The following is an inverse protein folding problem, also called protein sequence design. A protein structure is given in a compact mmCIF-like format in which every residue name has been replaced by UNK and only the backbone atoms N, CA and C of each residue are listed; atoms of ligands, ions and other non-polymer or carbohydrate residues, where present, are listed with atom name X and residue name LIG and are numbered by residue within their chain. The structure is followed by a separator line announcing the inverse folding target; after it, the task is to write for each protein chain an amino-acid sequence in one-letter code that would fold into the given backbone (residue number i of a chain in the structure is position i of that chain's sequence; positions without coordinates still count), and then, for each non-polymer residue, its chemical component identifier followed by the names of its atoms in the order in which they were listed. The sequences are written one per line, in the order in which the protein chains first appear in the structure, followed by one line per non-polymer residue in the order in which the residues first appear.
data_IF_718136839761
#
_entry.id   IF_718136839761
#
_cell.length_a   1.000
_cell.length_b   1.000
_cell.length_c   1.000
_cell.angle_alpha   90.00
_cell.angle_beta   90.00
_cell.angle_gamma   90.00
#
_symmetry.space_group_name_H-M   'P 1'
#
loop_
_entity.id
_entity.type
_entity.pdbx_description
1 polymer ?
#
# COMPACT_ATOMS: atom_id res chain seq x y z
N UNK A 1 17.48 19.60 -27.63
CA UNK A 1 16.92 20.11 -28.53
C UNK A 1 15.26 19.78 -28.10
N UNK A 2 14.98 21.52 -27.69
CA UNK A 2 13.19 22.34 -26.93
C UNK A 2 12.69 21.83 -28.02
N UNK A 3 11.58 21.91 -27.84
CA UNK A 3 10.43 22.23 -28.80
C UNK A 3 9.43 21.22 -29.01
N UNK A 4 8.20 20.86 -29.03
CA UNK A 4 6.75 21.70 -28.45
C UNK A 4 6.11 21.57 -30.08
N UNK A 5 4.69 20.48 -29.91
CA UNK A 5 3.62 20.88 -30.67
C UNK A 5 2.83 19.69 -29.95
N UNK A 6 1.55 19.76 -28.35
CA UNK A 6 1.34 21.10 -28.67
C UNK A 6 0.38 21.46 -29.93
N UNK A 7 -0.79 20.07 -30.12
CA UNK A 7 -1.74 19.95 -30.64
C UNK A 7 -3.14 20.18 -30.40
N UNK A 8 -3.64 21.31 -29.69
CA UNK A 8 -5.11 21.86 -30.63
C UNK A 8 -6.52 21.54 -30.11
N UNK A 9 -6.72 21.83 -29.11
CA UNK A 9 -8.26 21.83 -28.49
C UNK A 9 -8.73 22.29 -30.07
N UNK A 10 -9.74 21.39 -29.96
CA UNK A 10 -10.84 22.12 -31.45
C UNK A 10 -12.26 21.22 -30.43
N UNK A 11 -13.55 22.59 -29.76
CA UNK A 11 -14.22 22.20 -29.33
C UNK A 11 -14.90 22.42 -30.79
N UNK A 12 -15.75 20.94 -30.90
CA UNK A 12 -16.90 21.27 -32.51
C UNK A 12 -18.42 20.66 -30.80
N UNK A 13 -19.17 21.53 -30.55
CA UNK A 13 -20.42 21.64 -29.86
C UNK A 13 -20.99 21.68 -31.32
N UNK A 14 -21.56 20.45 -31.71
CA UNK A 14 -22.44 20.58 -32.87
C UNK A 14 -24.03 19.57 -31.92
N UNK A 15 -24.77 20.26 -31.54
CA UNK A 15 -25.83 19.79 -30.62
C UNK A 15 -27.04 19.46 -31.66
N UNK A 16 -27.02 17.90 -31.25
CA UNK A 16 -28.28 16.82 -31.48
C UNK A 16 -29.04 17.23 -30.66
N UNK A 17 -30.12 17.56 -31.25
CA UNK A 17 -31.82 17.62 -30.03
C UNK A 17 -32.22 15.67 -30.49
N UNK A 18 -32.19 15.07 -29.43
CA UNK A 18 -32.03 13.91 -29.04
C UNK A 18 -33.60 14.08 -28.92
N UNK A 19 -34.48 13.82 -29.80
CA UNK A 19 -35.61 12.87 -29.70
C UNK A 19 -36.07 11.97 -28.96
N UNK A 20 -36.84 12.30 -27.44
CA UNK A 20 -37.27 11.51 -26.53
C UNK A 20 -38.15 10.56 -27.35
N UNK A 21 -38.03 8.97 -27.20
CA UNK A 21 -39.14 8.08 -27.10
C UNK A 21 -40.12 8.22 -25.91
N UNK A 22 -41.36 8.20 -26.35
CA UNK A 22 -42.59 7.99 -24.93
C UNK A 22 -42.49 6.53 -25.26
N UNK A 23 -41.74 6.34 -23.91
CA UNK A 23 -41.43 4.67 -23.05
C UNK A 23 -42.81 4.48 -22.20
N UNK A 24 -43.38 3.66 -22.97
CA UNK A 24 -44.43 3.23 -21.62
C UNK A 24 -43.51 2.81 -20.33
N UNK A 25 -43.94 3.11 -19.37
CA UNK A 25 -43.35 2.27 -17.93
C UNK A 25 -43.47 0.86 -17.86
N UNK A 26 -42.70 0.09 -18.06
CA UNK A 26 -42.16 -1.39 -17.35
C UNK A 26 -41.67 -1.01 -15.82
N UNK A 27 -42.24 -1.59 -14.87
CA UNK A 27 -41.70 -1.23 -13.67
C UNK A 27 -40.87 -2.03 -13.74
N UNK A 28 -39.88 -1.05 -13.45
CA UNK A 28 -38.50 -2.14 -12.60
C UNK A 28 -38.66 -2.32 -11.54
N UNK A 29 -38.78 -3.57 -11.08
CA UNK A 29 -39.00 -4.32 -9.46
C UNK A 29 -37.28 -4.75 -9.46
N UNK A 30 -37.13 -3.42 -8.24
CA UNK A 30 -35.78 -3.65 -7.67
C UNK A 30 -35.36 -5.21 -7.53
N UNK A 31 -33.92 -5.40 -7.43
CA UNK A 31 -33.65 -6.72 -7.08
C UNK A 31 -33.70 -7.01 -5.93
N UNK A 32 -34.28 -8.39 -5.18
CA UNK A 32 -34.17 -8.30 -4.14
C UNK A 32 -33.32 -7.95 -2.87
N UNK A 33 -33.52 -7.53 -1.93
CA UNK A 33 -32.34 -7.56 -1.09
C UNK A 33 -31.41 -8.94 -0.95
N UNK A 34 -29.98 -8.30 -1.00
CA UNK A 34 -29.24 -9.64 -0.94
C UNK A 34 -29.39 -10.71 0.81
N UNK A 35 -29.16 -11.89 1.01
CA UNK A 35 -29.43 -12.40 2.25
C UNK A 35 -28.17 -11.59 2.82
N UNK A 36 -29.03 -11.64 4.07
CA UNK A 36 -28.45 -10.91 5.07
C UNK A 36 -26.72 -11.63 5.44
N UNK A 37 -25.97 -10.87 5.39
CA UNK A 37 -24.69 -11.46 5.34
C UNK A 37 -24.46 -11.77 7.00
N UNK A 38 -24.09 -12.44 7.40
CA UNK A 38 -23.59 -12.75 8.93
C UNK A 38 -22.80 -11.64 10.07
N UNK A 39 -23.45 -11.19 10.55
CA UNK A 39 -23.04 -10.48 11.29
C UNK A 39 -21.41 -10.22 11.70
N UNK A 40 -20.33 -9.31 11.33
CA UNK A 40 -18.82 -9.47 11.47
C UNK A 40 -18.79 -10.21 13.21
N UNK A 41 -18.03 -11.22 13.28
CA UNK A 41 -17.90 -11.72 14.50
C UNK A 41 -16.68 -10.65 15.17
N UNK A 42 -17.05 -10.11 16.31
CA UNK A 42 -16.65 -9.18 17.07
C UNK A 42 -15.30 -9.58 16.90
N UNK A 43 -13.51 -8.51 16.76
CA UNK A 43 -12.86 -8.51 16.62
C UNK A 43 -12.71 -9.00 18.02
N UNK A 44 -11.44 -10.12 18.32
CA UNK A 44 -11.08 -10.68 19.47
C UNK A 44 -10.05 -9.50 19.88
N UNK A 45 -9.81 -9.08 20.97
CA UNK A 45 -9.25 -7.98 21.81
C UNK A 45 -7.74 -7.76 20.69
N UNK A 46 -7.74 -6.60 20.53
CA UNK A 46 -6.28 -5.87 20.26
C UNK A 46 -5.80 -5.86 22.02
N UNK A 47 -5.09 -7.50 21.39
CA UNK A 47 -3.67 -7.39 22.57
C UNK A 47 -2.70 -6.08 22.46
N UNK A 48 -3.18 -4.99 23.25
CA UNK A 48 -2.40 -3.65 22.85
C UNK A 48 -0.49 -4.25 23.40
N UNK A 49 0.26 -4.15 22.65
CA UNK A 49 1.57 -4.22 22.93
C UNK A 49 1.91 -3.39 24.33
N UNK A 50 2.37 -4.35 25.32
CA UNK A 50 2.87 -3.57 26.52
C UNK A 50 3.98 -2.09 25.87
N UNK A 51 3.21 -1.22 26.32
CA UNK A 51 4.02 0.18 26.23
C UNK A 51 5.48 -0.23 26.78
N UNK A 52 6.86 0.20 25.97
CA UNK A 52 7.45 0.35 25.95
C UNK A 52 8.04 0.79 27.19
N UNK A 53 8.79 -0.09 28.01
CA UNK A 53 9.35 0.74 29.61
C UNK A 53 9.80 1.90 29.91
N UNK A 54 9.51 2.90 30.69
CA UNK A 54 10.35 3.86 30.49
C UNK A 54 11.71 3.67 30.96
N UNK A 55 12.68 4.32 30.24
CA UNK A 55 14.07 4.33 29.79
C UNK A 55 14.59 4.39 31.71
N UNK A 56 14.99 2.99 31.78
CA UNK A 56 15.29 2.98 32.80
C UNK A 56 16.49 3.89 33.30
N UNK A 57 16.56 4.25 34.61
CA UNK A 57 17.22 5.47 35.24
C UNK A 57 18.95 5.08 34.87
N UNK A 58 19.52 6.18 34.27
CA UNK A 58 20.88 5.82 34.20
C UNK A 58 21.39 5.44 35.21
N UNK A 59 22.57 4.23 34.72
CA UNK A 59 23.35 3.47 36.16
C UNK A 59 23.60 4.71 37.26
N UNK A 60 23.98 4.67 38.49
CA UNK A 60 24.38 5.84 39.33
C UNK A 60 25.84 5.78 39.01
N UNK A 61 26.69 6.84 39.35
CA UNK A 61 28.12 6.86 39.16
C UNK A 61 28.40 6.54 39.79
N UNK A 62 29.45 5.12 39.15
CA UNK A 62 30.24 4.47 40.06
C UNK A 62 31.63 4.97 40.77
N UNK A 63 31.39 5.05 42.08
CA UNK A 63 32.47 5.42 42.65
C UNK A 63 33.96 4.99 42.37
N UNK A 64 34.99 5.98 42.31
CA UNK A 64 36.10 6.41 41.17
C UNK A 64 36.97 5.16 42.65
N UNK A 65 37.07 3.71 41.87
CA UNK A 65 38.01 2.92 42.77
C UNK A 65 39.36 2.85 42.14
N UNK A 66 40.05 3.23 43.07
CA UNK A 66 41.78 3.25 42.30
C UNK A 66 42.18 1.87 42.07
N UNK A 67 41.48 0.85 41.87
CA UNK A 67 42.34 -0.72 41.52
C UNK A 67 41.62 -0.86 40.49
N UNK A 68 40.49 -0.16 39.89
CA UNK A 68 39.94 -1.02 38.44
C UNK A 68 40.92 -0.19 37.32
N UNK A 69 41.00 -1.15 36.30
CA UNK A 69 41.84 -0.79 35.08
C UNK A 69 40.74 0.08 34.47
N UNK A 70 41.10 1.40 33.60
CA UNK A 70 40.17 2.35 33.14
C UNK A 70 39.58 0.97 32.20
N UNK A 71 38.09 1.18 32.07
CA UNK A 71 37.91 0.59 30.52
C UNK A 71 38.22 0.73 29.87
N UNK A 72 38.13 0.21 28.24
CA UNK A 72 38.31 0.31 27.03
C UNK A 72 37.79 1.65 26.63
N UNK A 73 38.00 2.56 25.52
CA UNK A 73 37.55 3.55 25.24
C UNK A 73 36.27 3.04 24.52
N UNK A 74 35.34 3.60 24.04
CA UNK A 74 33.84 3.20 23.41
C UNK A 74 34.10 2.76 21.87
N UNK A 75 34.09 1.57 21.64
CA UNK A 75 33.77 1.98 20.04
C UNK A 75 33.45 3.13 19.79
N UNK A 76 33.23 3.34 18.60
CA UNK A 76 32.50 4.11 17.55
C UNK A 76 31.33 3.53 17.40
N UNK A 77 30.26 4.54 17.75
CA UNK A 77 28.82 4.47 17.71
C UNK A 77 28.68 3.81 16.76
N UNK A 78 27.78 2.80 16.55
CA UNK A 78 27.30 1.99 15.38
C UNK A 78 26.24 3.15 14.47
N UNK A 79 26.15 3.16 13.68
CA UNK A 79 24.80 4.17 13.06
C UNK A 79 23.71 3.84 13.34
N UNK A 80 22.97 4.29 14.26
CA UNK A 80 21.26 4.11 14.56
C UNK A 80 20.94 2.97 13.35
N UNK A 81 19.73 2.02 13.69
CA UNK A 81 19.07 1.40 12.94
C UNK A 81 18.46 2.33 11.78
N UNK A 82 18.55 2.23 10.63
CA UNK A 82 17.49 3.23 9.87
C UNK A 82 15.98 2.77 10.20
N UNK A 83 15.22 3.57 10.42
CA UNK A 83 13.66 2.53 10.82
C UNK A 83 12.76 2.44 9.65
N UNK A 84 13.36 1.48 8.87
CA UNK A 84 12.65 1.16 8.32
C UNK A 84 11.06 1.31 8.27
N UNK A 85 10.29 1.78 7.64
CA UNK A 85 9.03 1.68 8.24
C UNK A 85 8.49 0.70 6.76
N UNK A 86 8.80 -0.97 7.35
CA UNK A 86 8.73 -2.00 7.16
C UNK A 86 7.00 -2.08 6.61
N UNK A 87 6.58 -1.53 5.18
CA UNK A 87 5.38 -2.00 5.36
C UNK A 87 4.99 -3.64 5.11
N UNK A 88 4.24 -3.83 5.47
CA UNK A 88 3.62 -5.37 5.93
C UNK A 88 3.03 -5.55 4.42
N UNK A 89 3.55 -5.72 3.56
CA UNK A 89 2.94 -5.78 2.28
C UNK A 89 1.93 -7.13 1.96
N UNK A 90 2.36 -8.02 2.86
CA UNK A 90 1.42 -9.55 2.79
C UNK A 90 -0.12 -8.78 3.53
N UNK A 91 -0.02 -7.63 4.33
CA UNK A 91 -1.45 -7.33 4.82
C UNK A 91 -1.98 -6.54 3.73
N UNK A 92 -1.40 -5.42 3.25
CA UNK A 92 -1.63 -4.94 1.85
C UNK A 92 -2.56 -6.17 0.86
N UNK A 93 -1.39 -6.81 0.48
CA UNK A 93 -1.93 -8.03 -0.68
C UNK A 93 -2.96 -9.15 -0.08
N UNK A 94 -2.95 -9.30 1.44
CA UNK A 94 -4.64 -9.79 1.82
C UNK A 94 -5.67 -8.95 1.42
N UNK A 95 -5.58 -7.69 1.37
CA UNK A 95 -6.82 -6.85 1.43
C UNK A 95 -6.74 -6.71 -0.12
N UNK A 96 -5.87 -7.02 -0.80
CA UNK A 96 -6.44 -6.11 -2.30
C UNK A 96 -6.23 -7.28 -3.14
N UNK A 97 -6.03 -8.66 -2.93
CA UNK A 97 -6.17 -9.87 -3.23
C UNK A 97 -6.53 -10.78 -2.64
N UNK A 98 -6.91 -10.43 -1.57
CA UNK A 98 -7.48 -11.90 -0.65
C UNK A 98 -6.02 -12.80 -0.30
N UNK A 99 -4.87 -12.30 -0.76
CA UNK A 99 -3.38 -13.21 -0.64
C UNK A 99 -3.07 -13.65 -2.22
N UNK A 100 -3.59 -13.73 -3.07
CA UNK A 100 -3.53 -14.22 -4.07
C UNK A 100 -2.11 -13.27 -5.24
N UNK A 101 -0.94 -13.71 -5.04
CA UNK A 101 -0.43 -13.09 -5.74
C UNK A 101 -0.04 -13.14 -7.47
N UNK A 102 -0.61 -14.58 -7.83
CA UNK A 102 -1.07 -14.57 -9.13
C UNK A 102 -2.39 -13.95 -10.18
N UNK A 103 -3.04 -13.50 -9.04
CA UNK A 103 -4.26 -13.05 -9.79
C UNK A 103 -4.01 -12.11 -10.84
N UNK A 104 -4.80 -12.50 -11.63
CA UNK A 104 -5.62 -11.44 -12.97
C UNK A 104 -6.66 -11.72 -13.66
N UNK A 105 -7.81 -11.16 -13.05
CA UNK A 105 -9.21 -11.75 -13.75
C UNK A 105 -9.44 -10.89 -14.18
N UNK A 106 -8.93 -9.71 -15.25
CA UNK A 106 -9.05 -8.99 -16.30
C UNK A 106 -9.60 -7.87 -15.59
N UNK A 107 -9.87 -7.52 -14.93
CA UNK A 107 -10.09 -6.06 -14.18
C UNK A 107 -9.21 -4.56 -14.58
N UNK A 108 -7.91 -4.72 -15.30
CA UNK A 108 -6.86 -3.90 -15.50
C UNK A 108 -5.97 -4.39 -14.34
N UNK A 109 -5.97 -4.62 -13.53
CA UNK A 109 -5.12 -4.51 -12.18
C UNK A 109 -4.63 -6.70 -11.96
N UNK A 110 -3.62 -6.50 -12.00
CA UNK A 110 -2.74 -8.42 -11.74
C UNK A 110 -1.74 -8.18 -10.53
N UNK A 111 -1.91 -9.26 -10.30
CA UNK A 111 -0.52 -9.84 -8.92
C UNK A 111 -1.09 -9.22 -8.11
N UNK A 112 -0.27 -9.52 -6.76
CA UNK A 112 -1.27 -9.57 -5.37
C UNK A 112 -1.10 -8.30 -4.99
N UNK A 113 -0.59 -7.05 -5.31
CA UNK A 113 -0.93 -5.91 -4.88
C UNK A 113 -1.69 -5.23 -5.95
N UNK A 114 -2.15 -5.63 -6.75
CA UNK A 114 -3.41 -4.80 -7.62
C UNK A 114 -2.49 -4.08 -8.57
N UNK A 115 -1.23 -3.79 -9.41
CA UNK A 115 -0.99 -2.96 -10.24
C UNK A 115 -1.81 -2.84 -11.25
N UNK A 116 -1.50 -1.96 -11.73
CA UNK A 116 -1.80 -1.82 -13.63
C UNK A 116 -0.48 -1.73 -13.93
N UNK A 117 -0.56 -1.93 -15.61
CA UNK A 117 0.53 -2.13 -16.53
C UNK A 117 1.44 -1.36 -16.39
N UNK A 118 0.47 0.17 -16.24
CA UNK A 118 1.38 1.53 -16.62
C UNK A 118 2.63 1.68 -15.42
N UNK A 119 1.42 1.69 -14.07
CA UNK A 119 2.45 1.22 -12.79
C UNK A 119 3.64 0.62 -12.43
N UNK A 120 3.51 -0.76 -13.06
CA UNK A 120 4.32 -2.13 -12.98
C UNK A 120 5.64 -1.52 -13.65
N UNK A 121 5.00 -1.27 -14.93
CA UNK A 121 6.77 -0.45 -16.19
C UNK A 121 7.54 0.42 -15.31
N UNK A 122 6.35 1.47 -15.21
CA UNK A 122 7.54 2.97 -14.62
C UNK A 122 8.08 2.56 -12.81
N UNK A 123 7.56 1.32 -12.59
CA UNK A 123 8.98 1.04 -11.28
C UNK A 123 9.74 0.02 -11.64
N UNK A 124 10.03 -0.43 -12.57
CA UNK A 124 10.68 -1.18 -13.22
C UNK A 124 10.54 -2.44 -13.03
N UNK A 125 9.11 -2.93 -12.99
CA UNK A 125 8.26 -4.09 -13.29
C UNK A 125 8.69 -4.47 -14.93
N UNK A 126 8.67 -5.73 -15.07
CA UNK A 126 8.76 -6.29 -16.32
C UNK A 126 8.05 -7.48 -16.67
N UNK A 127 7.09 -7.89 -17.68
CA UNK A 127 6.38 -8.87 -17.93
C UNK A 127 4.75 -8.22 -17.18
N UNK A 128 3.76 -9.33 -16.69
CA UNK A 128 3.20 -9.17 -16.03
C UNK A 128 3.11 -8.97 -14.76
N UNK A 129 2.60 -8.73 -13.78
CA UNK A 129 2.33 -8.11 -12.43
C UNK A 129 1.96 -10.02 -11.69
N UNK A 130 1.26 -10.44 -12.25
CA UNK A 130 0.39 -12.02 -11.93
C UNK A 130 1.47 -12.86 -12.84
N UNK A 131 2.63 -12.53 -13.49
CA UNK A 131 3.76 -13.86 -13.91
C UNK A 131 4.43 -13.74 -13.12
N UNK A 132 4.91 -12.57 -12.41
CA UNK A 132 6.09 -12.22 -11.63
C UNK A 132 5.79 -12.44 -9.95
N UNK A 133 7.11 -13.24 -9.39
CA UNK A 133 7.57 -13.98 -8.26
C UNK A 133 6.79 -12.43 -7.04
N UNK A 134 6.41 -13.22 -5.88
CA UNK A 134 5.69 -12.11 -4.97
C UNK A 134 7.06 -11.36 -4.37
N UNK A 135 7.99 -11.65 -4.35
CA UNK A 135 9.29 -10.45 -4.02
C UNK A 135 9.67 -9.28 -4.93
N UNK A 136 9.55 -9.83 -6.11
CA UNK A 136 9.63 -9.20 -7.37
C UNK A 136 8.48 -7.52 -7.22
N UNK A 137 7.17 -8.53 -6.76
CA UNK A 137 6.28 -7.54 -6.82
C UNK A 137 6.33 -6.32 -5.51
N UNK A 138 7.01 -7.10 -5.07
CA UNK A 138 7.25 -6.42 -3.11
C UNK A 138 8.11 -5.29 -3.71
N UNK A 139 9.24 -5.57 -4.95
CA UNK A 139 10.77 -5.02 -4.85
C UNK A 139 10.03 -3.47 -5.94
N UNK A 140 9.10 -4.16 -6.93
CA UNK A 140 8.59 -2.97 -7.13
C UNK A 140 7.48 -1.88 -6.52
N UNK A 141 6.95 -2.50 -5.44
CA UNK A 141 5.79 -1.59 -4.24
C UNK A 141 6.93 -1.09 -3.42
N UNK A 142 7.91 -1.16 -3.41
CA UNK A 142 9.21 -0.46 -2.49
C UNK A 142 8.97 0.75 -3.50
N UNK A 143 9.31 0.51 -4.64
CA UNK A 143 9.52 1.70 -5.67
C UNK A 143 8.39 2.81 -5.76
N UNK A 144 7.13 2.41 -5.56
CA UNK A 144 5.79 3.02 -5.37
C UNK A 144 5.53 3.87 -4.67
N UNK A 145 6.39 3.23 -3.35
CA UNK A 145 6.35 3.88 -1.74
C UNK A 145 7.12 4.96 -1.89
N UNK A 146 8.44 4.53 -2.74
CA UNK A 146 9.31 5.78 -2.54
C UNK A 146 8.87 6.87 -2.79
N UNK A 147 8.28 6.56 -4.41
CA UNK A 147 7.77 7.79 -5.12
C UNK A 147 6.20 8.44 -4.95
N UNK A 148 5.53 7.45 -4.43
CA UNK A 148 3.93 8.12 -4.04
C UNK A 148 3.58 7.82 -2.89
N UNK A 149 4.34 7.26 -2.01
CA UNK A 149 4.01 6.92 -0.40
C UNK A 149 3.18 5.85 -0.59
N UNK A 150 2.41 5.54 1.03
CA UNK A 150 1.85 4.13 0.95
C UNK A 150 0.51 4.75 0.14
N UNK A 151 0.27 6.32 0.16
CA UNK A 151 -1.21 6.74 -0.42
C UNK A 151 -1.65 6.00 -2.22
N UNK A 152 -0.57 5.39 -2.14
CA UNK A 152 -0.44 4.37 -3.74
C UNK A 152 -1.77 3.28 -3.79
N UNK A 153 -1.86 2.99 -2.33
CA UNK A 153 -2.81 1.46 -2.13
C UNK A 153 -3.90 3.06 -0.73
N UNK A 154 -4.77 3.73 -1.10
CA UNK A 154 -5.26 4.28 -0.11
C UNK A 154 -6.42 3.53 0.84
N UNK A 155 -7.15 2.78 0.64
CA UNK A 155 -7.94 1.77 1.14
C UNK A 155 -7.49 0.33 2.22
N UNK A 156 -6.15 -0.36 1.93
CA UNK A 156 -5.44 -1.11 2.02
C UNK A 156 -3.76 -0.74 2.66
N UNK A 157 -3.47 0.29 2.36
CA UNK A 157 -2.50 0.72 2.93
C UNK A 157 -2.03 0.58 4.23
N UNK A 158 -3.38 1.18 4.69
CA UNK A 158 -3.50 1.80 6.39
C UNK A 158 -3.51 0.16 6.96
N UNK A 159 -3.49 -0.83 6.69
CA UNK A 159 -3.25 -2.46 7.06
C UNK A 159 -1.84 -2.63 7.13
N UNK A 160 -0.85 -2.14 6.68
CA UNK A 160 0.41 -2.76 6.79
C UNK A 160 1.35 -1.21 6.81
#
# INVERSE_FOLDING_TARGET
MNNVRKTLILAAITGSLVTLPSGTASADVPPPPAPDAPAPAAPAGFDVPPAPAPDAPPPAPVGFDPNVPPPPPPAPDAPAPIKAYSVNWDAIAQCESGGNWGISTGNGFAGGLQFTPSTWRANGGSGSPAGASREEQIRVAENVLHSQGIGAWPVCGRRG
#
